data_IF_909297586904
#
_entry.id   IF_909297586904
#
_cell.length_a   1.000
_cell.length_b   1.000
_cell.length_c   1.000
_cell.angle_alpha   90.00
_cell.angle_beta   90.00
_cell.angle_gamma   90.00
#
_symmetry.space_group_name_H-M   'P 1'
#
loop_
_entity.id
_entity.type
_entity.pdbx_description
1 polymer ?
#
# COMPACT_ATOMS: atom_id res chain seq x y z
N UNK A 1 -13.73 -18.91 -41.34
CA UNK A 1 -12.73 -18.67 -41.96
C UNK A 1 -13.11 -18.01 -43.07
N UNK A 2 -13.12 -16.87 -42.89
CA UNK A 2 -13.53 -15.46 -43.73
C UNK A 2 -12.26 -14.80 -44.83
N UNK A 3 -11.06 -16.24 -44.69
CA UNK A 3 -9.91 -15.55 -45.03
C UNK A 3 -9.63 -14.21 -44.78
N UNK A 4 -9.91 -13.82 -43.69
CA UNK A 4 -9.11 -12.39 -42.81
C UNK A 4 -7.53 -12.96 -42.39
N UNK A 5 -6.42 -12.25 -42.71
CA UNK A 5 -5.41 -12.28 -42.27
C UNK A 5 -5.76 -11.57 -41.08
N UNK A 6 -4.90 -12.10 -40.15
CA UNK A 6 -5.21 -11.37 -38.41
C UNK A 6 -3.58 -11.02 -38.54
N UNK A 7 -3.43 -9.75 -38.07
CA UNK A 7 -2.26 -9.21 -37.71
C UNK A 7 -2.23 -8.31 -36.27
N UNK A 8 -1.13 -8.00 -36.17
CA UNK A 8 -1.00 -6.97 -34.95
C UNK A 8 -1.18 -5.36 -35.15
N UNK A 9 -2.42 -4.81 -34.80
CA UNK A 9 -1.96 -3.92 -34.76
C UNK A 9 -0.66 -2.89 -34.43
N UNK A 10 -0.15 -3.42 -33.44
CA UNK A 10 1.09 -2.85 -33.18
C UNK A 10 2.19 -4.23 -32.78
N UNK A 11 3.09 -3.47 -33.94
CA UNK A 11 4.65 -4.78 -33.99
C UNK A 11 5.36 -4.52 -32.38
N UNK A 12 5.38 -5.61 -32.14
CA UNK A 12 5.66 -5.74 -30.70
C UNK A 12 6.98 -6.66 -30.32
N UNK A 13 7.40 -7.16 -31.61
CA UNK A 13 8.43 -8.23 -32.18
C UNK A 13 9.45 -8.02 -31.21
N UNK A 14 10.38 -7.10 -31.17
CA UNK A 14 11.56 -6.24 -30.42
C UNK A 14 10.99 -6.76 -29.00
N UNK A 15 10.00 -6.49 -28.89
CA UNK A 15 10.00 -6.07 -27.11
C UNK A 15 9.61 -8.17 -26.30
N UNK A 16 8.88 -8.53 -27.63
CA UNK A 16 9.07 -10.08 -27.05
C UNK A 16 10.08 -10.87 -26.96
N UNK A 17 11.57 -10.34 -27.19
CA UNK A 17 12.88 -10.88 -26.85
C UNK A 17 13.04 -10.11 -25.86
N UNK A 18 12.16 -9.46 -24.91
CA UNK A 18 12.44 -8.90 -23.38
C UNK A 18 11.04 -9.58 -22.50
N UNK A 19 9.96 -9.16 -23.21
CA UNK A 19 8.60 -9.29 -22.23
C UNK A 19 8.18 -10.18 -22.91
N UNK A 20 7.77 -11.15 -22.00
CA UNK A 20 6.53 -12.43 -21.97
C UNK A 20 5.56 -11.99 -22.22
N UNK A 21 5.21 -10.36 -22.27
CA UNK A 21 3.92 -10.37 -22.27
C UNK A 21 4.01 -8.75 -22.44
N UNK A 22 4.50 -7.88 -23.71
CA UNK A 22 4.39 -6.45 -24.02
C UNK A 22 3.37 -5.43 -23.07
N UNK A 23 1.98 -6.03 -23.59
CA UNK A 23 0.71 -5.28 -23.08
C UNK A 23 0.74 -5.05 -21.24
N UNK A 24 1.15 -6.45 -21.32
CA UNK A 24 1.31 -6.20 -19.67
C UNK A 24 2.66 -5.30 -19.11
N UNK A 25 3.35 -5.49 -19.96
CA UNK A 25 4.96 -5.56 -18.89
C UNK A 25 5.49 -3.81 -19.09
N UNK A 26 5.03 -3.01 -20.63
CA UNK A 26 5.18 -2.00 -21.10
C UNK A 26 4.13 -1.49 -21.46
N UNK A 27 2.90 -1.29 -20.75
CA UNK A 27 1.68 -0.49 -21.46
C UNK A 27 2.11 0.50 -21.60
N UNK A 28 2.64 1.69 -20.98
CA UNK A 28 2.70 2.65 -21.14
C UNK A 28 3.67 3.51 -22.76
N UNK A 29 4.53 2.54 -22.85
CA UNK A 29 5.44 2.42 -23.93
C UNK A 29 4.32 2.26 -25.40
N UNK A 30 4.18 1.26 -25.35
CA UNK A 30 2.83 0.64 -26.42
C UNK A 30 1.72 2.01 -26.85
N UNK A 31 1.41 2.68 -25.80
CA UNK A 31 -0.03 3.49 -25.78
C UNK A 31 1.20 4.59 -26.37
N UNK A 32 1.99 5.34 -25.55
CA UNK A 32 2.20 6.63 -25.67
C UNK A 32 3.52 7.11 -26.72
N UNK A 33 3.99 5.90 -27.09
CA UNK A 33 4.80 5.17 -28.73
C UNK A 33 4.73 4.82 -29.62
N UNK A 34 4.01 3.60 -29.17
CA UNK A 34 3.43 3.36 -30.29
C UNK A 34 2.38 3.01 -30.94
N UNK A 35 1.44 4.31 -30.63
CA UNK A 35 0.20 3.92 -30.79
C UNK A 35 -1.04 3.58 -30.62
N UNK A 36 -0.86 1.85 -29.78
CA UNK A 36 -1.64 1.49 -29.31
C UNK A 36 -2.85 2.06 -28.98
N UNK A 37 -4.04 1.36 -29.47
CA UNK A 37 -5.48 2.20 -28.43
C UNK A 37 -5.68 1.29 -28.07
N UNK A 38 -5.41 0.39 -27.20
CA UNK A 38 -6.19 0.08 -25.86
C UNK A 38 -4.83 -0.51 -24.97
N UNK A 39 -5.45 -0.43 -23.63
CA UNK A 39 -4.68 -1.10 -22.59
C UNK A 39 -5.18 -2.40 -21.79
N UNK A 40 -4.27 -3.43 -20.77
CA UNK A 40 -5.70 -4.45 -20.35
C UNK A 40 -5.81 -4.04 -19.00
N UNK A 41 -7.07 -3.40 -18.65
CA UNK A 41 -7.63 -3.02 -17.03
C UNK A 41 -6.63 -4.62 -16.34
N UNK A 42 -6.51 -5.92 -16.10
CA UNK A 42 -6.05 -6.48 -15.35
C UNK A 42 -4.83 -6.25 -15.44
N UNK A 43 -3.79 -5.34 -15.70
CA UNK A 43 -2.39 -4.62 -15.56
C UNK A 43 -2.93 -4.22 -14.07
N UNK A 44 -3.63 -3.73 -13.63
CA UNK A 44 -3.95 -3.15 -12.21
C UNK A 44 -3.91 -4.09 -11.17
N UNK A 45 -4.83 -5.27 -11.21
CA UNK A 45 -4.70 -6.34 -10.51
C UNK A 45 -4.18 -7.74 -10.49
N UNK A 46 -3.33 -8.02 -11.64
CA UNK A 46 -2.67 -9.22 -11.76
C UNK A 46 -1.44 -9.04 -10.80
N UNK A 47 -1.54 -9.79 -10.50
CA UNK A 47 0.44 -10.27 -9.52
C UNK A 47 1.13 -10.54 -10.78
N UNK A 48 2.43 -9.64 -10.78
CA UNK A 48 3.31 -10.22 -11.52
C UNK A 48 4.61 -10.72 -11.49
N UNK A 49 4.00 -11.64 -10.51
CA UNK A 49 5.99 -12.46 -10.13
C UNK A 49 6.59 -12.68 -10.96
N UNK A 50 6.48 -12.57 -12.46
CA UNK A 50 7.47 -13.07 -13.42
C UNK A 50 7.88 -11.67 -14.58
N UNK A 51 6.76 -11.09 -14.12
CA UNK A 51 6.89 -9.54 -14.97
C UNK A 51 7.10 -8.36 -14.26
N UNK A 52 7.25 -8.63 -13.03
CA UNK A 52 7.92 -7.77 -11.83
C UNK A 52 9.10 -7.98 -11.74
N UNK A 53 10.00 -8.87 -12.00
CA UNK A 53 11.37 -9.13 -12.52
C UNK A 53 11.89 -8.48 -13.59
N UNK A 54 11.06 -8.20 -14.61
CA UNK A 54 11.99 -7.80 -15.50
C UNK A 54 11.53 -6.52 -16.08
N UNK A 55 10.48 -5.52 -15.26
CA UNK A 55 9.64 -4.25 -15.94
C UNK A 55 9.88 -3.60 -14.00
N UNK A 56 10.74 -4.15 -12.74
CA UNK A 56 10.93 -3.66 -11.47
C UNK A 56 9.55 -3.33 -11.11
N UNK A 57 8.62 -3.46 -11.42
CA UNK A 57 6.95 -3.51 -10.85
C UNK A 57 6.76 -1.99 -10.90
N UNK A 58 6.73 -1.59 -11.90
CA UNK A 58 6.33 -0.03 -12.32
C UNK A 58 5.29 -0.07 -13.17
N UNK A 59 5.32 -1.18 -14.27
CA UNK A 59 4.14 -0.79 -15.30
C UNK A 59 3.02 -0.24 -15.21
N UNK A 60 2.40 -0.92 -14.25
CA UNK A 60 0.78 -0.19 -13.76
C UNK A 60 1.10 1.06 -13.28
N UNK A 61 1.92 1.23 -12.20
CA UNK A 61 2.02 2.50 -11.67
C UNK A 61 2.38 3.77 -13.17
N UNK A 62 3.06 3.57 -13.59
CA UNK A 62 3.41 4.00 -15.12
C UNK A 62 2.36 4.44 -16.15
N UNK A 63 1.48 3.34 -16.04
CA UNK A 63 0.10 3.28 -17.02
C UNK A 63 -0.61 3.98 -16.16
N UNK A 64 -1.02 4.06 -15.19
CA UNK A 64 -1.77 5.05 -14.48
C UNK A 64 -1.68 6.33 -14.77
N UNK A 65 -0.23 6.54 -14.18
CA UNK A 65 0.60 8.20 -14.49
C UNK A 65 0.10 8.48 -15.53
N UNK A 66 0.70 7.76 -16.81
CA UNK A 66 0.12 8.29 -18.39
C UNK A 66 -1.17 8.61 -18.04
N UNK A 67 -2.42 7.70 -18.14
CA UNK A 67 -3.09 7.80 -18.38
C UNK A 67 -4.17 9.22 -17.77
N UNK A 68 -3.57 9.34 -16.49
CA UNK A 68 -3.74 10.37 -15.51
C UNK A 68 -3.43 11.56 -16.13
N UNK A 69 -2.03 12.00 -16.47
CA UNK A 69 -1.55 13.37 -16.82
C UNK A 69 -1.39 13.70 -18.16
N UNK A 70 -1.67 12.01 -19.20
CA UNK A 70 -1.75 12.74 -20.53
C UNK A 70 -2.83 12.61 -21.92
N UNK A 71 -3.95 11.91 -20.65
CA UNK A 71 -5.33 11.48 -21.46
C UNK A 71 -6.21 11.79 -20.92
N UNK A 72 -7.37 12.29 -21.12
CA UNK A 72 -8.53 12.61 -20.61
C UNK A 72 -9.31 11.34 -19.98
N UNK A 73 -8.80 9.97 -20.50
CA UNK A 73 -8.87 8.83 -19.80
C UNK A 73 -9.29 8.74 -18.21
N UNK A 74 -10.49 8.40 -17.63
CA UNK A 74 -11.37 8.63 -15.96
C UNK A 74 -10.27 7.15 -15.62
N UNK A 75 -9.54 7.28 -15.43
CA UNK A 75 -8.76 6.35 -14.93
C UNK A 75 -9.04 6.02 -13.58
N UNK A 76 -9.70 7.07 -12.49
CA UNK A 76 -10.12 7.08 -10.96
C UNK A 76 -11.14 6.46 -10.97
N UNK A 77 -11.73 6.43 -11.82
CA UNK A 77 -13.51 6.11 -11.83
C UNK A 77 -13.31 4.20 -12.31
N UNK A 78 -12.30 4.36 -13.19
CA UNK A 78 -12.19 2.87 -14.00
C UNK A 78 -11.27 1.99 -12.35
N UNK A 79 -10.44 2.16 -11.68
CA UNK A 79 -10.18 2.03 -10.70
C UNK A 79 -11.30 1.88 -9.57
N UNK A 80 -11.96 2.73 -9.25
CA UNK A 80 -13.29 3.08 -8.02
C UNK A 80 -14.15 1.94 -8.57
N UNK A 81 -14.31 1.60 -10.06
CA UNK A 81 -15.01 0.13 -10.11
C UNK A 81 -14.18 -1.33 -9.60
N UNK A 82 -13.32 -0.82 -10.22
CA UNK A 82 -12.03 -1.99 -10.29
C UNK A 82 -12.30 -2.37 -8.37
N UNK A 83 -11.71 -1.62 -7.22
CA UNK A 83 -12.12 -1.93 -6.12
C UNK A 83 -12.90 -3.26 -5.45
N UNK A 84 -14.05 -3.02 -5.29
CA UNK A 84 -15.11 -3.65 -5.05
C UNK A 84 -15.15 -5.25 -5.37
N UNK A 85 -14.20 -5.47 -6.23
CA UNK A 85 -14.14 -6.70 -7.41
C UNK A 85 -12.90 -7.45 -7.50
N UNK A 86 -12.12 -6.68 -6.75
CA UNK A 86 -10.42 -7.05 -7.03
C UNK A 86 -9.70 -6.98 -6.07
N UNK A 87 -8.49 -7.83 -6.12
CA UNK A 87 -8.14 -7.59 -4.92
C UNK A 87 -7.15 -6.76 -4.78
N UNK A 88 -7.45 -6.04 -2.92
CA UNK A 88 -6.79 -4.89 -3.18
C UNK A 88 -5.31 -5.02 -2.72
N UNK A 89 -4.64 -5.97 -1.85
CA UNK A 89 -3.18 -6.33 -1.95
C UNK A 89 -2.20 -6.22 -3.58
N UNK A 90 -3.24 -7.09 -3.88
CA UNK A 90 -2.38 -6.96 -5.56
C UNK A 90 -2.44 -5.18 -6.59
N UNK A 91 -3.81 -4.87 -6.00
CA UNK A 91 -3.68 -3.27 -6.60
C UNK A 91 -3.26 -1.64 -5.89
N UNK A 92 -2.53 -1.84 -4.46
CA UNK A 92 -1.94 -1.52 -3.73
C UNK A 92 -0.37 -1.79 -4.46
N UNK A 93 -0.31 -3.19 -4.43
CA UNK A 93 1.09 -3.52 -4.80
C UNK A 93 1.40 -2.85 -6.40
N UNK A 94 0.81 -3.25 -6.96
CA UNK A 94 1.05 -2.55 -8.56
C UNK A 94 0.95 -1.01 -9.29
N UNK A 95 0.04 -0.20 -8.19
CA UNK A 95 -0.02 1.05 -7.80
C UNK A 95 0.75 1.65 -7.17
N UNK A 96 1.79 0.93 -6.06
CA UNK A 96 2.35 1.21 -5.50
C UNK A 96 1.85 2.57 -4.60
N UNK A 97 0.93 2.51 -3.62
CA UNK A 97 -0.07 2.75 -2.67
C UNK A 97 0.66 3.05 -1.45
N UNK A 98 1.78 3.72 -1.72
CA UNK A 98 2.74 3.86 -0.39
C UNK A 98 3.48 5.14 -1.07
N UNK A 99 3.42 6.23 0.31
CA UNK A 99 3.70 7.49 0.36
C UNK A 99 4.48 7.86 1.34
N UNK A 100 5.55 8.75 0.83
CA UNK A 100 6.25 9.62 1.62
C UNK A 100 5.46 10.87 1.88
N UNK A 101 5.48 10.65 3.36
CA UNK A 101 5.19 12.21 3.99
C UNK A 101 5.65 13.18 3.52
N UNK A 102 4.59 14.35 3.16
CA UNK A 102 5.32 15.72 2.42
C UNK A 102 6.05 16.28 3.52
N UNK A 103 7.50 17.50 3.34
CA UNK A 103 7.68 18.14 3.98
C UNK A 103 7.39 18.91 5.14
N UNK A 104 6.21 19.55 4.34
CA UNK A 104 5.30 20.32 5.18
C UNK A 104 3.75 19.91 5.12
N UNK A 105 3.16 20.53 6.45
CA UNK A 105 1.61 20.20 6.82
C UNK A 105 1.16 21.19 6.55
N UNK A 106 -0.13 20.61 5.88
CA UNK A 106 -0.96 21.56 5.89
C UNK A 106 -2.13 21.85 6.95
N UNK A 107 -3.14 23.11 6.88
CA UNK A 107 -3.67 23.49 7.56
C UNK A 107 -4.77 22.32 8.57
N UNK A 108 -4.80 21.11 7.78
CA UNK A 108 -5.61 20.15 7.78
C UNK A 108 -5.49 19.44 9.40
N UNK A 109 -5.79 19.77 9.91
CA UNK A 109 -5.83 18.27 11.36
C UNK A 109 -6.99 17.28 11.35
N UNK A 110 -6.19 16.01 11.10
CA UNK A 110 -7.31 15.05 11.36
C UNK A 110 -8.56 15.47 12.96
N UNK A 111 -9.53 14.94 13.05
CA UNK A 111 -10.71 14.65 13.92
C UNK A 111 -10.26 13.29 14.29
N UNK A 112 -9.52 13.39 15.83
CA UNK A 112 -8.88 12.06 16.53
C UNK A 112 -10.79 11.75 17.02
N UNK A 113 -10.68 10.42 17.08
CA UNK A 113 -11.72 9.71 17.74
C UNK A 113 -11.24 8.80 18.94
N UNK A 114 -12.32 8.84 19.76
CA UNK A 114 -12.13 8.55 21.09
C UNK A 114 -12.80 7.01 21.10
N UNK A 115 -12.38 6.00 22.14
CA UNK A 115 -12.57 4.37 21.80
C UNK A 115 -13.64 4.39 22.11
N UNK A 116 -14.49 5.29 22.75
CA UNK A 116 -16.48 5.35 23.19
C UNK A 116 -17.09 5.57 21.89
N UNK A 117 -16.60 6.60 20.95
CA UNK A 117 -17.32 7.09 19.89
C UNK A 117 -17.15 5.41 19.03
N UNK A 118 -15.94 5.09 18.90
CA UNK A 118 -15.15 3.97 17.83
C UNK A 118 -16.76 2.93 18.36
N UNK A 119 -16.36 2.28 19.63
CA UNK A 119 -17.13 1.23 20.42
C UNK A 119 -18.16 1.43 19.83
N UNK A 120 -19.32 2.94 19.58
CA UNK A 120 -20.49 2.61 19.29
C UNK A 120 -20.46 2.93 17.69
N UNK A 121 -19.68 2.56 17.29
CA UNK A 121 -19.94 3.61 15.72
C UNK A 121 -20.48 5.05 15.81
N UNK A 122 -19.89 5.53 14.43
CA UNK A 122 -20.42 6.96 14.20
C UNK A 122 -20.88 7.22 12.72
N UNK A 123 -20.95 8.07 12.73
CA UNK A 123 -21.36 8.97 11.01
C UNK A 123 -19.97 10.22 10.92
N UNK A 124 -20.02 9.65 9.87
CA UNK A 124 -18.62 10.82 8.94
C UNK A 124 -18.87 11.49 8.08
N UNK A 125 -18.45 13.09 8.63
CA UNK A 125 -18.31 13.99 7.38
C UNK A 125 -18.03 14.33 6.20
N UNK A 126 -18.21 13.88 5.57
CA UNK A 126 -17.64 13.25 3.73
C UNK A 126 -16.47 13.97 3.49
N UNK A 127 -16.31 15.09 3.98
CA UNK A 127 -15.16 16.18 3.54
C UNK A 127 -14.05 16.29 4.84
N UNK A 128 -14.71 15.69 5.80
CA UNK A 128 -13.12 15.43 7.13
C UNK A 128 -12.82 14.05 6.98
N UNK A 129 -11.48 14.40 7.39
CA UNK A 129 -10.12 13.17 7.96
C UNK A 129 -10.44 12.96 9.58
N UNK A 130 -10.36 11.54 9.68
CA UNK A 130 -10.82 10.83 10.96
C UNK A 130 -9.20 10.38 11.13
N UNK A 131 -8.75 10.42 12.36
CA UNK A 131 -7.51 9.74 13.15
C UNK A 131 -7.88 8.22 14.03
N UNK A 132 -8.65 7.39 14.00
CA UNK A 132 -8.94 6.14 14.55
C UNK A 132 -7.56 5.44 15.05
N UNK A 133 -7.44 5.94 16.58
CA UNK A 133 -6.32 4.63 17.26
C UNK A 133 -7.17 3.07 17.59
N UNK A 134 -5.78 2.86 16.62
CA UNK A 134 -5.72 1.15 16.78
C UNK A 134 -5.66 0.91 18.49
N UNK A 135 -6.26 -0.18 18.45
CA UNK A 135 -6.09 -1.15 20.15
C UNK A 135 -4.61 -1.34 20.04
N UNK A 136 -4.37 -1.47 21.12
CA UNK A 136 -2.50 -0.91 21.86
C UNK A 136 -1.95 -3.08 21.86
N UNK A 137 -1.48 -3.48 21.46
CA UNK A 137 -0.82 -4.27 21.25
C UNK A 137 0.16 -4.90 22.46
N UNK A 138 0.04 -6.01 23.36
CA UNK A 138 0.93 -6.74 24.46
C UNK A 138 2.56 -6.89 23.52
N UNK A 139 3.50 -6.62 25.12
CA UNK A 139 5.05 -7.24 24.30
C UNK A 139 5.86 -6.75 23.59
N UNK A 140 6.05 -7.12 22.61
CA UNK A 140 6.94 -6.65 21.41
C UNK A 140 6.48 -5.95 20.56
N UNK A 141 5.18 -5.98 19.99
CA UNK A 141 4.32 -5.74 19.41
C UNK A 141 4.52 -3.96 20.05
N UNK A 142 3.48 -4.23 21.08
CA UNK A 142 3.44 -2.77 22.05
C UNK A 142 4.67 -1.71 22.02
N UNK A 143 5.83 -2.86 22.25
CA UNK A 143 6.97 -1.65 21.79
C UNK A 143 7.09 -0.82 20.77
N UNK A 144 6.92 -1.71 19.29
CA UNK A 144 7.14 -1.70 17.84
C UNK A 144 5.78 -0.21 17.90
N UNK A 145 4.65 -0.30 18.33
CA UNK A 145 2.95 0.13 18.93
C UNK A 145 3.46 1.36 18.99
N UNK A 146 4.47 2.16 20.15
CA UNK A 146 4.81 3.35 20.78
C UNK A 146 5.68 4.00 19.64
N UNK A 147 6.26 3.23 19.32
CA UNK A 147 7.65 4.05 18.09
C UNK A 147 6.76 4.07 16.45
N UNK A 148 5.97 3.55 16.03
CA UNK A 148 5.16 3.96 14.71
C UNK A 148 4.24 5.04 15.37
N UNK A 149 4.18 5.64 16.68
CA UNK A 149 2.93 6.11 16.61
C UNK A 149 3.62 7.24 15.88
N UNK A 150 2.43 8.15 14.77
CA UNK A 150 2.92 9.15 14.26
C UNK A 150 2.56 10.37 15.02
N UNK A 151 3.40 11.98 15.27
CA UNK A 151 3.20 12.68 15.69
C UNK A 151 1.85 13.79 15.09
N UNK A 152 1.63 14.88 16.27
CA UNK A 152 0.26 15.37 15.15
C UNK A 152 0.82 16.06 13.92
N UNK A 153 2.35 16.34 13.56
CA UNK A 153 2.90 16.96 12.68
C UNK A 153 2.68 16.03 11.46
N UNK A 154 3.65 14.94 11.44
CA UNK A 154 2.97 13.80 10.79
C UNK A 154 1.50 13.16 10.66
N UNK A 155 0.34 13.22 11.24
CA UNK A 155 -0.94 13.11 10.99
C UNK A 155 -1.34 14.14 10.39
N UNK A 156 -0.88 15.22 10.55
CA UNK A 156 -1.48 16.61 9.31
C UNK A 156 -0.63 16.31 8.05
N UNK A 157 0.38 16.02 8.18
CA UNK A 157 1.19 15.86 6.65
C UNK A 157 0.25 14.74 5.78
N UNK A 158 0.28 13.78 6.56
CA UNK A 158 -0.41 12.66 6.10
C UNK A 158 -2.32 12.81 5.77
N UNK A 159 -2.52 13.73 6.15
CA UNK A 159 -4.16 14.27 5.96
C UNK A 159 -3.97 14.98 4.48
N UNK A 160 -3.03 15.75 3.94
CA UNK A 160 -2.79 16.13 3.25
C UNK A 160 -2.56 14.90 1.98
N UNK A 161 -2.22 13.99 1.98
CA UNK A 161 -2.18 13.14 1.25
C UNK A 161 -3.62 12.57 0.74
N UNK A 162 -4.74 12.52 1.27
CA UNK A 162 -6.27 12.71 1.12
C UNK A 162 -6.83 13.31 -0.21
N UNK A 163 -6.15 15.06 -0.26
CA UNK A 163 -6.22 15.88 -1.49
C UNK A 163 -5.33 15.38 -2.43
N UNK A 164 -3.94 15.30 -2.56
CA UNK A 164 -3.38 14.87 -3.62
C UNK A 164 -3.81 13.79 -3.98
N UNK A 165 -4.24 12.37 -3.60
CA UNK A 165 -4.57 10.99 -3.84
C UNK A 165 -6.43 11.00 -3.68
N UNK A 166 -7.58 11.66 -5.01
CA UNK A 166 -8.70 11.16 -4.52
C UNK A 166 -9.31 9.89 -3.61
N UNK A 167 -8.31 9.27 -4.77
CA UNK A 167 -8.96 7.36 -4.34
C UNK A 167 -8.82 6.82 -3.31
N UNK A 168 -7.27 7.33 -2.72
CA UNK A 168 -7.39 6.59 -1.23
C UNK A 168 -8.56 7.21 -0.32
N UNK A 169 -8.92 6.07 0.30
CA UNK A 169 -9.61 6.52 1.60
C UNK A 169 -9.17 6.09 2.66
N UNK A 170 -8.29 5.10 3.12
CA UNK A 170 -7.66 4.57 4.08
C UNK A 170 -5.99 5.05 4.03
N UNK A 171 -5.25 5.34 5.36
CA UNK A 171 -3.91 5.61 5.18
C UNK A 171 -3.64 4.96 6.52
N UNK A 172 -2.23 4.16 6.52
CA UNK A 172 -1.96 3.90 7.57
C UNK A 172 -0.22 3.80 7.71
N UNK A 173 0.27 4.08 8.80
CA UNK A 173 2.18 4.09 8.76
C UNK A 173 2.06 2.73 8.48
N UNK A 174 3.62 2.72 7.44
CA UNK A 174 4.09 1.43 6.60
C UNK A 174 4.52 0.26 8.41
N UNK A 175 4.32 -0.92 7.77
CA UNK A 175 5.11 -2.00 8.85
C UNK A 175 6.52 -1.57 9.01
N UNK A 176 7.12 -2.01 9.53
CA UNK A 176 8.60 -1.90 10.14
C UNK A 176 8.96 -2.99 9.30
N UNK A 177 10.53 -2.74 8.64
CA UNK A 177 10.79 -4.31 8.14
C UNK A 177 11.71 -4.30 9.39
N UNK A 178 11.29 -5.47 10.41
CA UNK A 178 12.23 -6.18 11.04
C UNK A 178 11.22 -7.05 12.24
N UNK A 179 11.72 -8.01 12.60
CA UNK A 179 10.91 -8.70 13.70
C UNK A 179 10.21 -9.85 13.25
N UNK A 180 9.97 -9.89 12.12
CA UNK A 180 9.12 -10.94 11.56
C UNK A 180 7.77 -10.11 11.33
N UNK A 181 7.50 -8.38 11.68
CA UNK A 181 6.39 -7.66 11.62
C UNK A 181 5.04 -8.37 10.42
N UNK A 182 5.96 -8.39 9.26
CA UNK A 182 4.83 -9.16 7.95
C UNK A 182 4.55 -10.46 8.12
N UNK A 183 5.07 -11.30 9.03
CA UNK A 183 5.17 -12.44 8.68
C UNK A 183 3.75 -12.70 10.05
N UNK A 184 3.88 -11.97 11.06
CA UNK A 184 2.81 -11.94 12.04
C UNK A 184 1.84 -11.32 12.06
N UNK A 185 1.87 -10.52 10.93
CA UNK A 185 0.35 -9.51 10.31
C UNK A 185 -0.10 -10.47 9.53
N UNK A 186 0.27 -11.52 8.47
CA UNK A 186 0.02 -12.93 7.77
C UNK A 186 -0.65 -13.68 8.62
N UNK A 187 -0.05 -14.15 9.88
CA UNK A 187 -1.08 -14.99 10.61
C UNK A 187 -1.99 -14.41 11.51
N UNK A 188 -1.63 -13.21 12.45
CA UNK A 188 -2.87 -12.60 12.56
C UNK A 188 -4.33 -12.34 11.89
N UNK A 189 -3.98 -11.83 10.22
CA UNK A 189 -5.14 -12.32 9.63
C UNK A 189 -5.29 -13.76 9.12
N UNK A 190 -5.06 -14.62 9.29
CA UNK A 190 -5.43 -15.87 9.25
C UNK A 190 -6.77 -16.22 9.97
N UNK A 191 -5.95 -15.92 11.24
CA UNK A 191 -6.83 -15.74 12.55
C UNK A 191 -7.91 -15.21 12.68
N UNK A 192 -8.31 -14.01 11.89
CA UNK A 192 -9.38 -13.30 12.35
C UNK A 192 -10.40 -12.81 10.86
N UNK A 193 -9.85 -13.37 10.03
CA UNK A 193 -10.85 -13.71 8.26
C UNK A 193 -11.63 -14.21 9.08
N UNK A 194 -11.93 -15.51 9.29
CA UNK A 194 -13.78 -15.84 9.63
C UNK A 194 -14.31 -15.06 10.18
N UNK A 195 -13.90 -14.51 11.37
CA UNK A 195 -14.53 -13.46 12.22
C UNK A 195 -14.82 -12.15 11.17
N UNK A 196 -13.70 -11.88 10.84
CA UNK A 196 -13.97 -10.64 9.70
C UNK A 196 -14.89 -10.51 8.78
N UNK A 197 -15.15 -11.85 7.94
CA UNK A 197 -16.11 -12.32 6.50
C UNK A 197 -17.50 -12.22 7.34
N UNK A 198 -17.91 -13.12 8.64
CA UNK A 198 -19.24 -13.36 8.79
C UNK A 198 -19.65 -11.44 9.61
N UNK A 199 -18.53 -10.64 9.96
CA UNK A 199 -18.93 -9.29 9.84
C UNK A 199 -19.33 -8.73 8.74
N UNK A 200 -18.23 -8.58 8.00
CA UNK A 200 -18.88 -8.62 6.73
C UNK A 200 -20.31 -8.91 6.02
N UNK A 201 -20.22 -10.35 6.09
CA UNK A 201 -21.74 -10.64 5.59
C UNK A 201 -22.71 -10.02 6.51
N UNK A 202 -22.75 -10.16 7.96
CA UNK A 202 -23.77 -9.45 8.59
C UNK A 202 -24.13 -7.61 8.07
N UNK A 203 -22.80 -6.92 7.16
CA UNK A 203 -23.20 -5.89 6.84
C UNK A 203 -23.35 -5.66 5.21
N UNK A 204 -23.65 -7.07 4.75
CA UNK A 204 -24.75 -7.04 3.39
C UNK A 204 -23.31 -6.42 2.30
N UNK A 205 -22.25 -6.70 2.76
CA UNK A 205 -21.04 -6.45 2.49
C UNK A 205 -19.97 -7.44 1.33
N UNK A 206 -20.36 -8.09 0.63
CA UNK A 206 -20.47 -9.12 -0.37
C UNK A 206 -18.73 -9.27 -0.71
N UNK A 207 -17.57 -8.67 -0.43
CA UNK A 207 -16.46 -8.43 -0.60
C UNK A 207 -15.88 -9.92 -0.21
N UNK A 208 -14.85 -10.23 -1.52
CA UNK A 208 -14.07 -10.89 -1.20
C UNK A 208 -12.94 -11.40 -0.55
N UNK A 209 -12.57 -12.20 0.45
CA UNK A 209 -11.65 -11.85 1.14
C UNK A 209 -10.41 -12.43 0.92
N UNK A 210 -8.88 -11.77 0.72
CA UNK A 210 -7.67 -12.28 0.14
C UNK A 210 -7.34 -13.15 1.10
N UNK A 211 -6.18 -14.29 0.61
CA UNK A 211 -5.18 -14.56 1.87
C UNK A 211 -4.27 -13.98 2.07
N UNK A 212 -3.85 -12.91 1.26
CA UNK A 212 -2.69 -11.33 1.62
C UNK A 212 -3.50 -10.63 2.87
N UNK A 213 -3.25 -10.33 3.40
CA UNK A 213 -3.84 -9.25 5.06
C UNK A 213 -3.98 -7.73 3.81
N UNK A 214 -4.98 -7.10 4.02
CA UNK A 214 -5.40 -5.79 3.57
C UNK A 214 -4.38 -5.07 4.53
N UNK A 215 -3.70 -4.10 3.87
CA UNK A 215 -3.45 -2.91 4.16
C UNK A 215 -3.53 -2.28 5.46
N UNK A 216 -3.37 -2.68 6.74
CA UNK A 216 -3.29 -2.30 7.95
C UNK A 216 -1.98 -2.51 8.81
N UNK A 217 -1.69 -1.71 10.22
CA UNK A 217 -0.84 -1.17 10.43
C UNK A 217 -0.92 -2.14 11.85
N UNK A 218 0.27 -2.62 12.39
CA UNK A 218 -0.14 -3.47 13.40
C UNK A 218 0.50 -2.81 14.37
N UNK A 219 -0.37 -2.01 14.83
CA UNK A 219 -0.49 -0.28 15.78
C UNK A 219 -0.79 1.04 15.33
N UNK A 220 -0.79 2.22 16.12
CA UNK A 220 -0.38 3.44 15.71
C UNK A 220 -2.12 3.88 15.60
N UNK A 221 -2.22 4.21 14.51
CA UNK A 221 -3.27 4.63 13.79
C UNK A 221 -3.85 4.45 12.81
N UNK A 222 -5.16 4.26 12.33
CA UNK A 222 -5.47 4.52 10.90
C UNK A 222 -5.93 5.99 10.35
N UNK A 223 -5.76 7.03 9.51
CA UNK A 223 -6.75 7.87 9.23
C UNK A 223 -7.62 7.14 8.17
N UNK A 224 -8.60 7.91 7.95
CA UNK A 224 -9.65 7.94 7.10
C UNK A 224 -10.31 8.75 6.72
N UNK A 225 -10.20 8.81 5.31
CA UNK A 225 -11.54 10.31 4.38
C UNK A 225 -13.14 9.85 4.74
N UNK A 226 -13.86 10.68 5.42
CA UNK A 226 -14.78 10.14 5.76
C UNK A 226 -15.76 9.92 4.38
N UNK A 227 -15.84 10.54 3.21
CA UNK A 227 -16.78 10.27 1.70
C UNK A 227 -16.15 8.65 1.39
N UNK A 228 -15.47 8.12 2.08
CA UNK A 228 -15.08 6.38 2.34
C UNK A 228 -15.93 5.62 3.09
N UNK A 229 -16.96 6.23 3.77
CA UNK A 229 -17.66 5.55 4.76
C UNK A 229 -19.17 6.20 5.02
N UNK A 230 -19.99 6.19 3.68
CA UNK A 230 -21.00 6.98 3.73
C UNK A 230 -22.24 6.07 4.28
N UNK A 231 -22.27 5.54 4.99
CA UNK A 231 -23.01 4.80 6.10
C UNK A 231 -22.05 5.20 7.48
N UNK A 232 -20.86 5.50 7.48
CA UNK A 232 -20.32 5.64 8.69
C UNK A 232 -19.58 4.64 9.38
N UNK A 233 -19.14 4.26 10.18
CA UNK A 233 -18.11 3.43 10.69
C UNK A 233 -18.76 2.26 11.57
N UNK A 234 -19.01 1.36 11.54
CA UNK A 234 -19.67 0.32 12.70
C UNK A 234 -18.94 0.62 14.12
N UNK A 235 -19.83 -0.02 14.97
CA UNK A 235 -18.53 -0.21 16.33
C UNK A 235 -17.60 -0.85 15.75
N UNK A 236 -16.90 -0.69 16.44
CA UNK A 236 -14.70 -0.63 16.63
C UNK A 236 -14.18 -1.41 17.75
N UNK A 237 -14.65 -2.42 18.02
CA UNK A 237 -14.16 -2.62 20.05
C UNK A 237 -13.36 -3.85 19.77
N UNK A 238 -13.10 -4.74 18.82
CA UNK A 238 -12.28 -6.09 18.97
C UNK A 238 -11.16 -5.66 17.68
N UNK A 239 -9.99 -6.67 17.43
CA UNK A 239 -9.42 -6.32 16.09
C UNK A 239 -9.61 -6.89 15.08
N UNK A 240 -10.84 -7.79 15.37
CA UNK A 240 -11.35 -8.01 13.83
C UNK A 240 -12.39 -6.94 13.32
N UNK A 241 -12.49 -5.77 13.89
CA UNK A 241 -13.36 -4.74 14.37
C UNK A 241 -12.37 -3.85 12.80
N UNK A 242 -11.19 -3.71 12.99
CA UNK A 242 -10.24 -2.86 13.07
C UNK A 242 -10.04 -3.22 11.24
N UNK A 243 -9.89 -4.62 11.24
CA UNK A 243 -9.85 -5.00 9.74
C UNK A 243 -11.25 -5.36 9.11
N UNK A 244 -11.80 -4.59 9.13
CA UNK A 244 -13.16 -4.05 8.31
C UNK A 244 -12.73 -2.53 7.97
N UNK A 245 -12.34 -1.62 8.21
CA UNK A 245 -11.54 -0.39 7.82
C UNK A 245 -11.32 -0.44 6.60
N UNK A 246 -10.73 -0.91 5.96
CA UNK A 246 -9.48 -0.78 4.93
C UNK A 246 -10.59 -1.43 3.75
N UNK A 247 -11.55 -2.81 4.43
CA UNK A 247 -12.34 -3.57 3.66
C UNK A 247 -13.79 -2.92 3.19
N UNK A 248 -14.79 -2.27 3.77
CA UNK A 248 -15.73 -1.29 3.77
C UNK A 248 -15.23 -0.01 3.07
N UNK A 249 -13.69 0.84 3.31
CA UNK A 249 -13.00 1.26 2.02
C UNK A 249 -13.19 0.94 0.70
N UNK A 250 -12.65 -0.42 0.46
CA UNK A 250 -12.37 -0.94 -0.72
C UNK A 250 -13.80 -0.57 -1.17
N UNK A 251 -14.86 -1.75 -0.63
CA UNK A 251 -16.31 -1.60 -1.03
C UNK A 251 -16.97 -0.53 -1.68
N UNK A 252 -16.35 0.22 -1.19
CA UNK A 252 -16.92 1.89 -1.45
C UNK A 252 -16.23 2.52 -2.70
N UNK A 253 -15.44 1.34 -3.07
CA UNK A 253 -14.22 1.97 -4.37
C UNK A 253 -13.29 2.97 -3.73
N UNK A 254 -13.14 3.29 -2.69
CA UNK A 254 -11.80 3.45 -2.05
C UNK A 254 -10.58 2.59 -1.56
N UNK A 255 -9.19 3.38 -2.11
CA UNK A 255 -8.22 2.03 -2.06
C UNK A 255 -7.43 2.83 -0.61
N UNK A 256 -6.93 1.63 -0.14
CA UNK A 256 -6.11 1.62 1.65
C UNK A 256 -4.67 1.64 1.29
N UNK A 257 -4.01 2.81 1.67
CA UNK A 257 -2.65 3.06 1.22
C UNK A 257 -1.72 2.98 2.94
N UNK A 258 -0.71 3.27 2.68
CA UNK A 258 0.42 3.52 3.59
C UNK A 258 1.53 4.10 3.63
N UNK A 259 2.11 4.97 4.59
CA UNK A 259 2.28 6.52 4.65
C UNK A 259 4.09 5.81 5.24
N UNK A 260 5.07 6.68 4.97
CA UNK A 260 6.57 6.49 5.90
C UNK A 260 7.21 7.88 5.53
N UNK A 261 7.58 8.74 6.87
CA UNK A 261 8.75 9.50 6.38
C UNK A 261 9.79 9.48 5.63
N UNK A 262 10.68 10.49 4.89
CA UNK A 262 11.94 9.98 4.25
C UNK A 262 13.00 9.36 4.81
N UNK A 263 13.10 9.63 6.39
CA UNK A 263 13.74 9.02 7.00
C UNK A 263 13.96 7.33 7.36
N UNK A 264 12.46 6.80 6.92
CA UNK A 264 11.95 5.79 7.61
C UNK A 264 12.01 4.72 6.00
N UNK A 265 11.86 5.53 5.36
CA UNK A 265 12.36 5.10 3.74
C UNK A 265 13.37 4.99 3.13
N UNK A 266 14.54 5.78 4.05
CA UNK A 266 15.75 5.12 3.84
C UNK A 266 16.23 4.27 4.38
N UNK A 267 15.65 4.08 5.70
CA UNK A 267 16.00 2.91 7.17
C UNK A 267 15.53 1.82 6.74
N UNK A 268 14.49 1.48 5.58
CA UNK A 268 14.02 0.69 4.84
C UNK A 268 14.88 0.01 3.58
N UNK A 269 15.20 1.06 2.80
CA UNK A 269 16.31 0.87 1.42
C UNK A 269 17.15 -0.05 2.10
N UNK A 270 18.47 0.86 3.23
CA UNK A 270 19.29 0.20 4.00
C UNK A 270 19.21 -1.57 4.40
N UNK A 271 17.82 -1.85 5.00
CA UNK A 271 17.64 -3.07 5.24
C UNK A 271 17.45 -3.81 4.54
N UNK A 272 16.57 -3.54 3.04
CA UNK A 272 16.36 -4.53 1.64
C UNK A 272 17.70 -4.76 1.13
N UNK A 273 18.66 -3.66 1.07
CA UNK A 273 20.20 -3.55 0.62
C UNK A 273 20.77 -4.81 1.40
N UNK A 274 20.81 -4.42 2.71
CA UNK A 274 21.21 -5.90 3.61
C UNK A 274 20.78 -7.46 3.52
N UNK A 275 19.74 -7.10 3.13
CA UNK A 275 19.05 -8.47 2.70
C UNK A 275 19.43 -9.34 1.61
N UNK A 276 19.13 -8.19 0.55
CA UNK A 276 19.97 -8.59 -1.23
C UNK A 276 21.05 -8.90 -0.96
N UNK A 277 22.10 -8.31 -0.47
CA UNK A 277 23.36 -8.55 0.13
C UNK A 277 23.82 -10.10 0.93
N UNK A 278 22.50 -10.36 2.22
CA UNK A 278 22.33 -11.80 2.53
C UNK A 278 22.01 -12.96 1.51
N UNK A 279 21.18 -12.20 0.65
CA UNK A 279 21.24 -13.62 -0.16
C UNK A 279 21.87 -14.21 -1.55
N UNK A 280 23.22 -13.00 -1.50
CA UNK A 280 23.77 -13.23 -2.88
C UNK A 280 25.14 -14.06 -1.99
N UNK A 281 24.94 -14.56 -1.71
CA UNK A 281 26.01 -15.49 -0.47
C UNK A 281 26.95 -14.94 0.22
N UNK A 282 27.44 -15.55 1.24
CA UNK A 282 28.55 -15.37 2.52
C UNK A 282 29.84 -14.47 2.73
N UNK A 283 30.08 -13.87 1.27
CA UNK A 283 31.14 -13.03 0.65
C UNK A 283 30.95 -11.51 1.42
N UNK A 284 29.44 -11.08 1.27
CA UNK A 284 28.97 -9.57 1.17
C UNK A 284 28.80 -9.26 2.42
N UNK A 285 28.40 -10.69 3.19
CA UNK A 285 27.62 -10.45 4.88
C UNK A 285 28.97 -10.21 5.57
N UNK A 286 30.36 -10.81 5.21
CA UNK A 286 31.16 -10.76 5.66
C UNK A 286 32.24 -9.18 5.34
N UNK A 287 31.98 -8.54 4.38
CA UNK A 287 32.20 -7.39 3.70
C UNK A 287 31.67 -6.34 4.76
N UNK A 288 30.34 -6.54 4.82
CA UNK A 288 29.45 -5.70 5.66
C UNK A 288 29.87 -5.54 7.29
N UNK A 289 29.89 -6.93 8.19
CA UNK A 289 30.63 -7.33 9.46
C UNK A 289 31.79 -6.55 9.47
N UNK A 290 33.23 -6.43 8.55
CA UNK A 290 33.95 -5.64 8.43
C UNK A 290 34.13 -4.14 8.26
N UNK A 291 33.05 -3.59 7.79
CA UNK A 291 32.81 -2.09 7.95
C UNK A 291 32.10 -2.20 9.11
N UNK A 292 31.31 -2.76 9.73
CA UNK A 292 30.86 -2.13 10.94
C UNK A 292 31.64 -2.72 11.84
N UNK A 293 33.06 -3.19 11.41
CA UNK A 293 33.57 -3.09 12.56
C UNK A 293 34.22 -2.10 12.71
N UNK A 294 34.48 -2.19 11.59
CA UNK A 294 35.91 -1.28 11.30
C UNK A 294 35.44 0.45 11.43
N UNK A 295 33.88 0.38 11.47
CA UNK A 295 33.26 1.70 11.96
C UNK A 295 33.52 2.29 13.55
N UNK A 296 33.07 0.57 14.21
CA UNK A 296 33.09 0.76 15.38
C UNK A 296 34.52 0.66 16.20
N UNK A 297 35.70 0.63 15.72
CA UNK A 297 37.09 0.89 16.36
C UNK A 297 37.42 1.72 15.25
N UNK A 298 36.94 3.17 14.45
CA UNK A 298 37.28 4.35 14.30
C UNK A 298 36.87 4.86 15.26
N UNK A 299 35.22 4.61 15.74
CA UNK A 299 34.44 5.92 16.72
C UNK A 299 35.37 5.80 18.21
N UNK A 300 35.31 4.57 18.24
CA UNK A 300 36.64 4.37 19.53
C UNK A 300 37.83 4.93 19.46
N UNK A 301 38.64 5.10 18.59
CA UNK A 301 39.98 6.00 18.67
C UNK A 301 39.82 7.61 18.56
N UNK A 302 38.18 7.94 18.02
CA UNK A 302 37.89 9.48 17.97
C UNK A 302 37.31 9.70 19.40
N UNK A 303 37.07 8.91 20.25
CA UNK A 303 36.22 8.90 21.34
C UNK A 303 37.84 8.81 22.47
N UNK A 304 39.04 8.55 21.88
CA UNK A 304 39.79 8.28 22.98
C UNK A 304 40.82 9.14 23.09
N UNK A 305 40.60 10.09 22.06
CA UNK A 305 41.52 11.28 21.70
C UNK A 305 40.89 12.64 22.09
#
# INVERSE_FOLDING_TARGET
>A
NLGCRWDSYVDTKDLRDVFVNPIMACPRELLANRGCPFFKRRSFFTPYADELRRTDGQAAAELYDYLKSETDYPVDDLLRALLPVQPLAAMAQNLHWHYILPQTAGECAPVLLDANTLAKGCALQPDAVYCLPLPRAAGVEGYYYARSMPTSLQLAQAAELFDAHPLVGVLGPALPLYAGCATEKARRWQQQKPAVQAKLSALDCPLPLDETPPPLPNGGCLLVRGAAFPQGLPPLQTESDFWLVPLLAQYNGYASATFETAAQCAARADVLDAALAAQRGVGPVFRLMGRTVKNALRKRKESAR
#
